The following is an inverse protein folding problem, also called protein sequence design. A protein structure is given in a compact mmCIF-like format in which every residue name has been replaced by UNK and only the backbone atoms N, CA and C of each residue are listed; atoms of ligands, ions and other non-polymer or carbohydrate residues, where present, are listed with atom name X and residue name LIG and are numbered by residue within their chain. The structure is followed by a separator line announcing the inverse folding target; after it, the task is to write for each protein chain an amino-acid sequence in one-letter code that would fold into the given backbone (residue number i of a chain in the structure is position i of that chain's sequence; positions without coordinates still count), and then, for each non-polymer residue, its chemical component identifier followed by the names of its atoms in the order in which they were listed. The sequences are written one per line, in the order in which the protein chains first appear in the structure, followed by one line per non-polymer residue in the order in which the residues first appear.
data_IF_253365057478
#
_entry.id   IF_253365057478
#
_cell.length_a   1.000
_cell.length_b   1.000
_cell.length_c   1.000
_cell.angle_alpha   90.00
_cell.angle_beta   90.00
_cell.angle_gamma   90.00
#
_symmetry.space_group_name_H-M   'P 1'
#
loop_
_entity.id
_entity.type
_entity.pdbx_description
1 polymer ?
#
# COMPACT_ATOMS: atom_id res chain seq x y z
N UNK A 1 -25.99 -73.71 27.56
CA UNK A 1 -26.43 -72.29 28.06
C UNK A 1 -25.52 -71.44 28.71
N UNK A 2 -24.56 -70.87 28.05
CA UNK A 2 -23.41 -70.18 28.74
C UNK A 2 -23.68 -68.57 28.58
N UNK A 3 -23.89 -68.18 30.14
CA UNK A 3 -23.96 -67.01 30.58
C UNK A 3 -22.54 -66.42 30.33
N UNK A 4 -22.09 -64.89 29.73
CA UNK A 4 -20.85 -64.16 30.32
C UNK A 4 -21.47 -63.07 30.56
N UNK A 5 -20.53 -62.47 31.80
CA UNK A 5 -20.37 -61.36 32.55
C UNK A 5 -20.36 -59.92 31.66
N UNK A 6 -20.66 -58.93 31.83
CA UNK A 6 -20.59 -57.41 30.94
C UNK A 6 -18.92 -57.31 31.48
N UNK A 7 -18.49 -56.80 30.47
CA UNK A 7 -16.84 -56.21 30.73
C UNK A 7 -16.96 -54.69 29.89
N UNK A 8 -16.92 -53.63 30.82
CA UNK A 8 -17.35 -52.53 30.31
C UNK A 8 -15.34 -51.99 30.03
N UNK A 9 -15.52 -51.98 28.37
CA UNK A 9 -13.88 -51.33 27.91
C UNK A 9 -14.46 -49.80 27.95
N UNK A 10 -13.90 -49.27 28.54
CA UNK A 10 -13.82 -47.81 28.44
C UNK A 10 -12.89 -47.46 27.59
N UNK A 11 -13.21 -47.00 26.41
CA UNK A 11 -12.27 -47.02 25.11
C UNK A 11 -12.23 -45.34 25.50
N UNK A 12 -10.59 -45.13 25.48
CA UNK A 12 -10.41 -43.87 25.83
C UNK A 12 -9.93 -43.24 23.98
N UNK A 13 -10.95 -42.53 23.84
CA UNK A 13 -10.88 -41.90 22.22
C UNK A 13 -9.64 -40.61 22.96
N UNK A 14 -8.43 -41.25 22.80
CA UNK A 14 -7.65 -40.29 22.43
C UNK A 14 -7.66 -39.42 20.99
N UNK A 15 -8.71 -38.21 21.29
CA UNK A 15 -8.58 -37.42 19.98
C UNK A 15 -7.07 -36.46 19.89
N UNK A 16 -6.27 -37.24 19.02
CA UNK A 16 -5.14 -36.64 18.66
C UNK A 16 -5.70 -35.66 17.65
N UNK A 17 -5.61 -34.15 18.76
CA UNK A 17 -5.55 -32.94 17.72
C UNK A 17 -4.44 -32.85 16.94
N UNK A 18 -4.27 -33.36 15.83
CA UNK A 18 -3.55 -32.90 14.62
C UNK A 18 -4.01 -30.96 14.65
N UNK A 19 -2.57 -30.76 15.55
CA UNK A 19 -2.60 -29.44 15.40
C UNK A 19 -2.19 -29.48 13.77
N UNK A 20 -3.33 -28.87 12.96
CA UNK A 20 -3.47 -28.06 11.90
C UNK A 20 -2.14 -27.08 12.47
N UNK A 21 -1.50 -26.90 12.78
CA UNK A 21 -0.18 -25.90 11.91
C UNK A 21 -0.79 -25.84 10.51
N UNK A 22 -1.38 -24.17 10.79
CA UNK A 22 -1.30 -23.50 9.26
C UNK A 22 -0.15 -23.61 8.74
N UNK A 23 0.41 -24.25 7.77
CA UNK A 23 1.47 -24.04 7.47
C UNK A 23 2.04 -23.11 7.30
N UNK A 24 3.01 -22.76 8.25
CA UNK A 24 3.67 -21.74 8.21
C UNK A 24 4.01 -21.05 6.48
N UNK A 25 3.00 -20.47 6.03
CA UNK A 25 3.64 -19.98 4.53
C UNK A 25 4.90 -19.07 5.53
N UNK A 26 6.14 -19.48 4.88
CA UNK A 26 7.21 -18.94 4.83
C UNK A 26 6.87 -18.13 3.80
N UNK A 27 7.59 -16.20 4.22
CA UNK A 27 6.97 -15.20 3.26
C UNK A 27 7.22 -15.36 1.97
N UNK A 28 6.54 -16.18 1.05
CA UNK A 28 6.95 -16.69 -0.18
C UNK A 28 7.52 -15.79 -1.19
N UNK A 29 8.16 -15.07 -1.35
CA UNK A 29 8.82 -14.35 -2.46
C UNK A 29 8.01 -12.50 -1.83
N UNK A 30 8.38 -12.38 -0.70
CA UNK A 30 8.21 -10.60 0.05
C UNK A 30 9.39 -9.97 -0.47
N UNK A 31 8.84 -8.62 -0.38
CA UNK A 31 10.37 -7.53 -0.64
C UNK A 31 10.42 -7.53 -2.50
N UNK A 32 11.86 -6.98 -2.78
CA UNK A 32 11.90 -6.38 -4.52
C UNK A 32 13.27 -8.29 -4.64
N UNK A 33 12.41 -8.85 -5.71
CA UNK A 33 12.93 -9.50 -6.69
C UNK A 33 13.11 -8.66 -8.30
N UNK A 34 14.75 -9.13 -8.22
CA UNK A 34 15.45 -8.69 -9.90
C UNK A 34 14.56 -9.44 -10.89
N UNK A 35 14.84 -9.16 -11.92
CA UNK A 35 14.25 -9.94 -13.18
C UNK A 35 15.05 -11.34 -13.36
N UNK A 36 16.17 -11.71 -13.04
CA UNK A 36 17.31 -12.36 -13.05
C UNK A 36 16.86 -13.81 -12.26
N UNK A 37 15.67 -13.02 -11.23
CA UNK A 37 15.19 -13.80 -10.03
C UNK A 37 14.53 -15.02 -10.23
N UNK A 38 15.07 -16.13 -9.53
CA UNK A 38 14.01 -17.78 -10.24
C UNK A 38 12.97 -17.52 -9.50
N UNK A 39 12.23 -16.74 -8.88
CA UNK A 39 10.99 -16.64 -8.44
C UNK A 39 9.50 -16.07 -9.62
N UNK A 40 10.84 -15.28 -10.97
CA UNK A 40 9.93 -14.70 -12.03
C UNK A 40 10.26 -15.96 -12.92
N UNK A 41 8.60 -16.63 -13.79
CA UNK A 41 8.68 -16.53 -14.51
C UNK A 41 8.34 -16.63 -16.09
N UNK A 42 8.98 -16.50 -17.00
CA UNK A 42 9.00 -15.96 -18.29
C UNK A 42 8.34 -16.95 -19.19
N UNK A 43 7.77 -16.38 -20.36
CA UNK A 43 7.28 -17.21 -21.55
C UNK A 43 7.21 -16.23 -22.37
N UNK A 44 7.36 -17.07 -23.82
CA UNK A 44 7.64 -16.43 -25.25
C UNK A 44 9.32 -15.75 -25.05
N UNK A 45 9.91 -15.34 -26.21
CA UNK A 45 11.53 -14.81 -26.30
C UNK A 45 11.32 -13.62 -25.56
N UNK A 46 12.15 -13.80 -24.36
CA UNK A 46 12.85 -12.66 -23.68
C UNK A 46 14.44 -12.57 -24.26
N UNK A 47 14.95 -11.22 -23.71
CA UNK A 47 16.56 -10.68 -24.08
C UNK A 47 16.14 -10.59 -22.41
N UNK A 48 18.16 -11.08 -22.31
CA UNK A 48 18.51 -10.39 -20.82
C UNK A 48 19.38 -9.37 -21.50
N UNK A 49 19.50 -8.29 -20.40
CA UNK A 49 20.69 -6.74 -20.71
C UNK A 49 20.93 -6.56 -19.25
N UNK A 50 22.12 -7.14 -19.59
CA UNK A 50 23.21 -7.30 -18.47
C UNK A 50 23.71 -6.08 -18.43
N UNK A 51 24.55 -5.38 -17.58
CA UNK A 51 24.95 -4.11 -17.36
C UNK A 51 24.28 -2.70 -17.75
N UNK A 52 22.74 -2.93 -17.22
CA UNK A 52 21.85 -1.78 -16.96
C UNK A 52 21.88 -0.96 -15.46
N UNK A 53 23.30 0.09 -15.29
CA UNK A 53 23.77 -0.16 -14.14
C UNK A 53 22.60 1.26 -13.87
N UNK A 54 21.65 1.63 -13.94
CA UNK A 54 20.36 2.26 -13.22
C UNK A 54 19.08 1.62 -13.22
N UNK A 55 19.20 -0.01 -13.57
CA UNK A 55 18.32 -0.92 -13.15
C UNK A 55 18.79 -1.24 -11.64
N UNK A 56 17.74 -2.13 -11.04
CA UNK A 56 17.96 -3.00 -10.05
C UNK A 56 18.87 -4.14 -10.01
N UNK A 57 19.98 -3.97 -9.30
CA UNK A 57 20.74 -5.16 -9.54
C UNK A 57 21.90 -5.73 -10.63
N UNK A 58 21.62 -4.02 -10.99
CA UNK A 58 22.54 -3.97 -12.80
C UNK A 58 21.70 -4.71 -14.58
N UNK A 59 20.58 -5.13 -14.06
CA UNK A 59 20.21 -6.03 -15.38
C UNK A 59 18.37 -5.78 -15.57
N UNK A 60 17.93 -6.06 -16.51
CA UNK A 60 16.90 -6.22 -16.77
C UNK A 60 16.36 -6.73 -17.82
N UNK A 61 14.94 -7.62 -18.01
CA UNK A 61 15.05 -8.27 -18.97
C UNK A 61 13.78 -7.75 -19.92
N UNK A 62 13.56 -7.80 -21.27
CA UNK A 62 13.07 -7.05 -22.04
C UNK A 62 12.81 -8.54 -23.32
N UNK A 63 11.42 -7.92 -24.14
CA UNK A 63 10.83 -8.33 -25.39
C UNK A 63 9.96 -7.33 -25.71
N UNK A 64 9.61 -7.48 -27.25
CA UNK A 64 9.09 -7.02 -28.08
C UNK A 64 7.80 -7.90 -28.39
N UNK A 65 8.02 -9.37 -28.45
CA UNK A 65 7.05 -10.60 -28.85
C UNK A 65 5.94 -9.75 -28.18
N UNK A 66 4.66 -9.93 -29.24
CA UNK A 66 3.04 -10.29 -28.89
C UNK A 66 2.68 -10.81 -27.73
N UNK A 67 2.67 -10.82 -26.51
CA UNK A 67 2.10 -11.81 -26.18
C UNK A 67 3.12 -12.74 -25.45
N UNK A 68 4.64 -12.28 -25.24
CA UNK A 68 5.20 -12.89 -24.19
C UNK A 68 4.94 -11.86 -23.15
N UNK A 69 5.09 -12.53 -22.01
CA UNK A 69 4.81 -12.03 -20.62
C UNK A 69 6.00 -12.59 -19.08
N UNK A 70 5.86 -12.21 -18.13
CA UNK A 70 6.60 -12.23 -17.10
C UNK A 70 5.77 -12.00 -15.95
N UNK A 71 5.98 -13.88 -14.94
CA UNK A 71 4.73 -13.63 -13.81
C UNK A 71 5.39 -13.81 -12.50
N UNK A 72 4.81 -13.58 -11.37
CA UNK A 72 5.68 -14.05 -10.23
C UNK A 72 4.68 -13.91 -9.33
N UNK A 73 4.56 -15.38 -8.23
CA UNK A 73 4.00 -14.94 -7.19
C UNK A 73 4.33 -14.68 -5.97
N UNK A 74 3.59 -13.84 -5.13
CA UNK A 74 3.84 -12.76 -3.76
C UNK A 74 3.00 -13.37 -2.92
N UNK A 75 3.28 -13.08 -1.84
CA UNK A 75 2.33 -13.41 -0.19
C UNK A 75 3.15 -11.93 -0.08
N UNK A 76 1.57 -11.24 0.16
CA UNK A 76 1.87 -10.07 0.12
C UNK A 76 0.08 -8.82 0.20
N UNK A 77 0.33 -7.07 0.19
CA UNK A 77 -0.91 -6.95 0.42
C UNK A 77 -0.91 -6.05 -1.17
N UNK A 78 0.16 -5.87 -1.38
CA UNK A 78 0.50 -4.52 -2.52
C UNK A 78 2.19 -5.46 -3.29
N UNK A 79 1.92 -5.09 -4.62
CA UNK A 79 2.97 -5.29 -5.39
C UNK A 79 3.14 -3.96 -6.60
N UNK A 80 4.42 -3.95 -6.64
CA UNK A 80 4.64 -3.20 -7.97
C UNK A 80 5.83 -3.77 -9.19
N UNK A 81 5.45 -3.05 -9.88
CA UNK A 81 6.10 -3.34 -11.47
C UNK A 81 7.10 -2.39 -11.46
N UNK A 82 8.59 -2.25 -11.47
CA UNK A 82 9.52 -1.87 -12.03
C UNK A 82 9.68 -1.64 -13.08
N UNK A 83 10.19 -0.89 -13.87
CA UNK A 83 10.66 -1.03 -15.16
C UNK A 83 11.25 0.20 -16.00
N UNK A 84 11.76 0.42 -17.02
CA UNK A 84 12.05 1.88 -17.14
C UNK A 84 11.42 1.59 -18.83
N UNK A 85 10.98 3.21 -18.93
CA UNK A 85 10.42 4.20 -19.78
C UNK A 85 11.16 4.85 -20.97
N UNK A 86 11.30 4.49 -22.24
CA UNK A 86 11.81 5.29 -23.15
C UNK A 86 11.39 5.40 -24.51
N UNK A 87 11.79 5.73 -25.36
CA UNK A 87 11.45 6.37 -26.99
C UNK A 87 11.21 5.23 -27.54
N UNK A 88 11.85 3.97 -27.79
CA UNK A 88 11.02 2.40 -28.24
C UNK A 88 10.03 1.66 -27.26
N UNK A 89 9.91 2.11 -26.11
CA UNK A 89 9.04 1.10 -24.99
C UNK A 89 7.48 1.61 -25.83
N UNK A 90 6.69 0.25 -25.49
CA UNK A 90 5.58 -0.38 -26.20
C UNK A 90 4.22 -0.08 -25.02
N UNK A 91 3.26 -0.96 -25.10
CA UNK A 91 2.20 -0.89 -23.98
C UNK A 91 2.25 -2.53 -23.18
N UNK A 92 2.39 -2.30 -22.11
CA UNK A 92 2.09 -3.40 -20.95
C UNK A 92 0.90 -3.35 -20.68
N UNK A 93 -0.11 -5.11 -20.91
CA UNK A 93 -1.12 -5.29 -20.23
C UNK A 93 -0.78 -6.20 -18.84
N UNK A 94 -1.51 -5.42 -17.78
CA UNK A 94 -1.37 -6.38 -16.14
C UNK A 94 -2.50 -7.34 -15.61
N UNK A 95 -1.63 -8.15 -15.48
CA UNK A 95 -2.63 -9.31 -14.86
C UNK A 95 -2.30 -9.44 -13.31
N UNK A 96 -3.67 -9.41 -12.65
CA UNK A 96 -3.27 -10.18 -11.42
C UNK A 96 -4.26 -10.61 -10.19
N UNK A 97 -3.86 -12.28 -10.27
CA UNK A 97 -4.61 -13.30 -9.82
C UNK A 97 -5.68 -13.72 -11.58
N UNK A 98 -5.17 -13.68 -12.48
CA UNK A 98 -5.12 -13.89 -14.06
C UNK A 98 -6.52 -12.83 -14.52
N UNK A 99 -6.58 -11.52 -13.41
CA UNK A 99 -7.43 -10.62 -13.71
C UNK A 99 -7.32 -9.53 -14.06
N UNK A 100 -7.66 -8.95 -15.62
CA UNK A 100 -7.01 -7.98 -16.07
C UNK A 100 -6.96 -6.81 -15.22
N UNK A 101 -5.81 -5.75 -14.92
CA UNK A 101 -5.72 -4.87 -14.29
C UNK A 101 -5.98 -3.46 -14.79
N UNK A 102 -4.93 -3.06 -15.21
CA UNK A 102 -4.87 -2.22 -16.69
C UNK A 102 -3.96 -2.24 -18.13
N UNK A 103 -3.84 -1.72 -18.60
CA UNK A 103 -3.21 -1.32 -19.83
C UNK A 103 -2.46 0.04 -20.21
N UNK A 104 -1.09 0.50 -19.97
CA UNK A 104 -0.35 1.45 -20.49
C UNK A 104 0.82 1.41 -21.09
N UNK A 105 1.10 2.70 -21.88
CA UNK A 105 1.79 2.25 -22.46
C UNK A 105 3.73 3.23 -21.59
N UNK A 106 4.61 2.32 -21.87
CA UNK A 106 6.35 2.70 -20.94
C UNK A 106 6.35 3.79 -22.14
N UNK A 107 5.98 4.38 -22.86
CA UNK A 107 6.83 5.34 -23.81
C UNK A 107 7.19 6.32 -23.14
N UNK A 108 8.31 6.93 -23.31
CA UNK A 108 8.74 8.35 -23.04
C UNK A 108 9.98 9.03 -24.16
N UNK A 109 10.26 10.19 -24.68
CA UNK A 109 11.01 10.51 -25.41
C UNK A 109 12.69 10.53 -24.69
N UNK A 110 12.73 10.42 -24.02
CA UNK A 110 14.03 9.89 -23.16
C UNK A 110 14.03 9.02 -22.21
N UNK A 111 14.82 8.62 -22.15
CA UNK A 111 15.07 6.91 -21.16
C UNK A 111 15.11 7.54 -19.32
N UNK A 112 14.22 6.68 -18.60
CA UNK A 112 13.54 6.91 -17.30
C UNK A 112 13.81 5.51 -16.72
N UNK A 113 14.46 5.65 -15.25
CA UNK A 113 14.70 4.20 -15.20
C UNK A 113 14.26 4.09 -13.76
N UNK A 114 13.99 3.05 -13.33
CA UNK A 114 12.88 2.34 -11.99
C UNK A 114 11.71 3.22 -11.73
N UNK A 115 11.06 3.46 -12.84
CA UNK A 115 9.61 3.96 -12.91
C UNK A 115 8.71 2.84 -12.46
N UNK A 116 7.90 2.98 -11.40
CA UNK A 116 7.13 2.04 -10.60
C UNK A 116 5.66 2.35 -10.39
N UNK A 117 4.96 1.19 -10.93
CA UNK A 117 3.60 1.13 -10.82
C UNK A 117 3.27 0.14 -9.71
N UNK A 118 2.43 0.29 -8.98
CA UNK A 118 2.08 -0.01 -7.71
C UNK A 118 0.47 -0.31 -7.27
N UNK A 119 0.43 -1.78 -7.19
CA UNK A 119 -1.11 -2.16 -7.10
C UNK A 119 -1.35 -2.53 -5.55
N UNK A 120 -2.58 -1.89 -4.84
CA UNK A 120 -3.28 -2.55 -3.78
C UNK A 120 -4.28 -3.83 -3.69
N UNK A 121 -4.15 -4.82 -3.45
CA UNK A 121 -4.71 -5.84 -2.89
C UNK A 121 -5.28 -6.48 -1.48
N UNK A 122 -6.16 -7.40 -0.97
CA UNK A 122 -6.18 -7.83 0.18
C UNK A 122 -4.99 -8.49 0.68
N UNK A 123 -4.35 -8.72 1.99
CA UNK A 123 -3.06 -9.29 2.24
C UNK A 123 -3.31 -10.94 1.99
N UNK A 124 -2.90 -11.07 0.90
CA UNK A 124 -2.74 -12.82 0.67
C UNK A 124 -1.73 -12.89 -0.29
N UNK A 125 -1.73 -14.66 -0.75
CA UNK A 125 -1.08 -15.26 -2.17
C UNK A 125 -1.81 -14.60 -3.10
N UNK A 126 -1.02 -14.08 -4.28
CA UNK A 126 -1.23 -13.31 -5.51
C UNK A 126 -0.13 -13.77 -6.07
N UNK A 127 -0.77 -13.71 -7.46
CA UNK A 127 0.49 -13.51 -9.05
C UNK A 127 0.05 -12.37 -9.37
N UNK A 128 1.34 -11.55 -10.12
CA UNK A 128 1.20 -10.82 -10.90
C UNK A 128 1.97 -11.31 -12.57
N UNK A 129 0.98 -11.16 -13.34
CA UNK A 129 1.67 -11.23 -14.61
C UNK A 129 1.39 -9.77 -15.34
N UNK A 130 2.25 -9.35 -16.35
CA UNK A 130 2.84 -8.63 -16.90
C UNK A 130 2.98 -9.15 -18.80
N UNK A 131 2.48 -8.34 -19.62
CA UNK A 131 3.01 -9.35 -20.84
C UNK A 131 2.66 -8.16 -21.70
N UNK A 132 3.59 -8.46 -23.16
CA UNK A 132 3.38 -7.61 -24.20
C UNK A 132 2.36 -7.52 -25.32
N UNK A 133 2.01 -6.08 -25.39
CA UNK A 133 1.01 -6.02 -26.69
C UNK A 133 1.91 -6.35 -27.60
N UNK A 134 3.01 -5.88 -28.10
CA UNK A 134 3.99 -6.28 -28.86
C UNK A 134 3.97 -4.66 -30.09
N UNK A 135 3.81 -3.67 -29.63
CA UNK A 135 3.81 -2.37 -30.59
C UNK A 135 4.80 -1.37 -30.02
N UNK A 136 6.37 -2.21 -29.30
CA UNK A 136 7.32 -1.80 -28.88
C UNK A 136 8.11 -2.78 -27.95
N UNK A 137 8.90 -2.26 -27.22
CA UNK A 137 9.80 -3.13 -26.12
C UNK A 137 8.92 -3.01 -25.01
N UNK A 138 8.74 -4.11 -24.03
CA UNK A 138 8.38 -3.92 -22.58
C UNK A 138 9.69 -4.45 -22.02
N UNK A 139 10.10 -3.87 -20.74
CA UNK A 139 11.17 -4.21 -20.00
C UNK A 139 10.57 -4.80 -18.63
N UNK A 140 11.01 -6.18 -17.81
CA UNK A 140 11.42 -6.16 -16.61
C UNK A 140 12.21 -6.00 -16.14
N UNK A 141 12.58 -5.01 -14.73
CA UNK A 141 13.72 -4.60 -13.87
C UNK A 141 13.55 -5.32 -12.62
N UNK A 142 12.39 -4.73 -12.03
CA UNK A 142 11.94 -5.97 -10.84
C UNK A 142 10.02 -5.85 -10.58
N UNK A 143 10.17 -7.08 -9.79
CA UNK A 143 8.89 -6.68 -8.79
C UNK A 143 8.94 -6.61 -7.25
N UNK A 144 8.31 -5.55 -6.97
CA UNK A 144 8.33 -5.85 -5.37
C UNK A 144 7.39 -5.22 -4.07
N UNK A 145 7.26 -6.95 -3.99
CA UNK A 145 5.98 -7.50 -2.69
C UNK A 145 6.21 -6.69 -1.65
N UNK A 146 5.28 -5.72 -1.27
CA UNK A 146 5.08 -4.86 0.36
C UNK A 146 6.01 -4.02 0.33
N UNK A 147 6.23 -2.97 -0.96
CA UNK A 147 7.05 -1.58 -1.01
C UNK A 147 6.91 -0.83 0.52
N UNK A 148 7.85 -0.53 1.17
CA UNK A 148 8.01 0.41 2.16
C UNK A 148 7.62 1.92 1.50
N UNK A 149 6.72 2.40 2.31
CA UNK A 149 6.25 3.99 2.06
C UNK A 149 6.33 4.81 3.03
N UNK A 150 6.53 6.20 3.11
CA UNK A 150 6.09 7.22 3.99
C UNK A 150 4.74 7.36 3.99
N UNK A 151 3.91 7.74 5.14
CA UNK A 151 2.84 7.53 5.09
C UNK A 151 2.14 9.22 5.48
N UNK A 152 2.71 9.98 6.22
CA UNK A 152 2.83 11.29 5.52
C UNK A 152 3.72 12.41 6.39
N UNK A 153 3.74 13.57 5.84
CA UNK A 153 4.59 14.61 6.44
C UNK A 153 5.91 15.09 5.77
N UNK A 154 6.66 15.83 5.86
CA UNK A 154 8.27 15.66 5.27
C UNK A 154 9.65 14.96 5.41
N UNK A 155 9.55 14.55 4.13
CA UNK A 155 10.97 13.58 3.84
C UNK A 155 12.10 14.41 3.27
N UNK A 156 13.35 14.41 4.13
CA UNK A 156 14.03 14.69 3.38
C UNK A 156 14.55 14.19 2.21
N UNK A 157 15.94 15.11 1.10
CA UNK A 157 16.65 14.42 0.33
C UNK A 157 17.70 13.62 0.55
N UNK A 158 18.17 13.12 2.15
CA UNK A 158 18.64 11.98 2.43
C UNK A 158 18.36 10.50 1.77
N UNK A 159 19.23 10.07 1.58
CA UNK A 159 18.38 8.73 0.90
C UNK A 159 18.28 7.35 2.41
N UNK A 160 16.79 7.05 1.92
CA UNK A 160 16.27 5.79 3.02
C UNK A 160 15.51 5.24 2.59
N UNK A 161 14.78 3.89 3.14
CA UNK A 161 13.68 3.14 2.58
C UNK A 161 12.82 3.15 1.51
N UNK A 162 12.72 4.94 1.83
CA UNK A 162 11.69 4.66 0.99
C UNK A 162 12.12 6.19 -0.03
N UNK A 163 13.29 6.78 0.09
CA UNK A 163 13.95 7.48 -1.25
C UNK A 163 14.94 6.22 -1.38
N UNK A 164 14.79 6.56 -2.53
CA UNK A 164 15.92 5.82 -3.21
C UNK A 164 16.77 6.59 -4.48
N UNK A 165 18.09 6.80 -4.80
CA UNK A 165 18.82 7.53 -5.63
C UNK A 165 18.72 6.93 -6.97
N UNK A 166 19.13 6.76 -7.79
CA UNK A 166 19.72 6.10 -9.05
C UNK A 166 20.51 6.87 -10.01
N UNK A 167 21.53 6.28 -10.17
CA UNK A 167 22.45 6.39 -10.77
C UNK A 167 23.76 6.16 -10.17
N UNK A 168 25.37 6.83 -10.02
CA UNK A 168 26.55 6.88 -9.56
C UNK A 168 26.61 8.10 -8.19
N UNK A 169 27.06 7.95 -7.76
CA UNK A 169 27.13 9.04 -6.35
C UNK A 169 28.77 9.54 -6.48
N UNK A 170 29.04 10.74 -6.30
CA UNK A 170 29.95 11.59 -6.33
C UNK A 170 30.07 12.73 -7.64
N UNK A 171 31.40 12.52 -8.09
CA UNK A 171 31.52 13.87 -9.24
C UNK A 171 30.85 13.68 -10.93
N UNK A 172 29.94 12.49 -10.79
CA UNK A 172 29.44 12.07 -12.08
C UNK A 172 28.29 11.65 -12.04
N UNK A 173 27.64 11.61 -11.22
CA UNK A 173 25.80 11.29 -10.63
C UNK A 173 25.63 12.27 -9.42
N UNK A 174 25.24 11.60 -8.27
CA UNK A 174 24.88 12.28 -7.36
C UNK A 174 25.32 12.99 -6.70
N UNK A 175 25.68 14.44 -6.01
CA UNK A 175 26.08 15.03 -5.18
C UNK A 175 25.25 15.14 -3.62
N UNK A 176 25.27 14.92 -2.94
CA UNK A 176 24.78 15.51 -1.48
C UNK A 176 25.51 16.26 -0.86
N UNK A 177 24.80 17.93 -1.06
CA UNK A 177 25.67 18.64 -0.45
C UNK A 177 25.21 19.30 0.82
N UNK A 178 25.99 19.87 1.78
CA UNK A 178 25.38 20.58 3.09
C UNK A 178 25.82 22.12 3.16
N UNK A 179 25.58 22.67 3.81
CA UNK A 179 26.15 23.81 4.41
C UNK A 179 24.94 24.81 3.41
N UNK A 180 23.93 24.33 3.08
CA UNK A 180 22.81 25.46 2.88
C UNK A 180 21.46 26.20 3.60
N UNK A 181 21.93 27.00 4.56
CA UNK A 181 20.59 27.00 5.95
C UNK A 181 19.35 27.48 4.83
N UNK A 182 19.35 27.79 4.12
CA UNK A 182 17.98 27.91 3.17
C UNK A 182 17.39 26.59 2.82
N UNK A 183 18.14 25.76 2.69
CA UNK A 183 17.46 24.12 2.36
C UNK A 183 16.73 23.78 3.22
N UNK A 184 15.80 22.93 3.32
CA UNK A 184 15.42 22.06 4.48
C UNK A 184 16.01 20.73 4.83
N UNK A 185 16.83 20.51 6.08
CA UNK A 185 17.55 20.39 6.44
C UNK A 185 19.22 21.05 6.62
N UNK A 186 19.56 21.57 6.14
CA UNK A 186 20.86 22.38 5.52
C UNK A 186 21.24 21.25 4.43
N UNK A 187 20.87 21.17 3.44
CA UNK A 187 21.04 20.12 2.15
C UNK A 187 20.75 20.16 1.16
N UNK A 188 21.19 19.58 0.45
CA UNK A 188 20.70 19.37 -1.06
C UNK A 188 21.57 18.47 -2.17
N UNK A 189 20.35 17.49 -2.84
CA UNK A 189 20.74 16.57 -3.35
C UNK A 189 21.16 17.42 -4.86
N UNK A 190 21.70 17.12 -6.03
CA UNK A 190 21.90 17.08 -6.94
C UNK A 190 22.53 16.12 -8.20
N UNK A 191 21.95 15.74 -9.00
CA UNK A 191 22.88 15.43 -10.73
C UNK A 191 22.67 16.52 -11.31
N UNK A 192 23.33 16.32 -13.01
CA UNK A 192 23.55 16.70 -14.33
C UNK A 192 23.36 15.69 -15.20
N UNK A 193 23.76 14.38 -14.53
CA UNK A 193 23.73 13.39 -15.44
C UNK A 193 22.18 12.60 -16.00
N UNK A 194 22.16 13.33 -17.06
CA UNK A 194 20.91 12.30 -17.94
C UNK A 194 20.73 11.27 -17.59
N UNK A 195 19.47 10.64 -17.01
CA UNK A 195 18.93 9.02 -16.92
C UNK A 195 19.11 8.83 -15.49
N UNK A 196 20.05 9.83 -14.47
CA UNK A 196 19.74 9.79 -13.28
C UNK A 196 17.98 9.89 -12.68
N UNK A 197 17.85 9.55 -11.96
CA UNK A 197 16.71 9.91 -10.97
C UNK A 197 16.83 9.82 -9.15
N UNK A 198 15.40 9.83 -8.97
CA UNK A 198 15.24 10.06 -7.78
C UNK A 198 13.85 9.21 -7.77
N UNK A 199 13.96 8.41 -6.94
CA UNK A 199 12.42 7.07 -6.72
C UNK A 199 12.15 7.57 -5.26
N UNK A 200 10.47 7.65 -4.91
CA UNK A 200 10.07 8.12 -3.61
C UNK A 200 8.61 7.81 -3.67
N UNK A 201 8.27 6.81 -2.45
CA UNK A 201 7.21 5.68 -2.56
C UNK A 201 6.42 6.34 -1.02
N UNK A 202 5.46 6.61 -1.48
CA UNK A 202 4.35 7.28 0.05
C UNK A 202 2.84 7.07 -0.11
N UNK A 203 2.53 7.06 0.79
CA UNK A 203 0.34 6.97 1.04
C UNK A 203 0.31 8.45 1.10
N UNK A 204 -1.13 8.47 0.64
CA UNK A 204 -1.40 10.11 0.16
C UNK A 204 -2.41 10.25 -1.22
N UNK A 205 -3.05 11.45 -1.23
CA UNK A 205 -3.64 12.07 -1.99
C UNK A 205 -2.73 13.01 -3.03
N UNK A 206 -1.59 13.84 -2.53
CA UNK A 206 -0.69 14.68 -2.61
C UNK A 206 0.51 14.57 -2.53
N UNK A 207 1.26 15.28 -3.35
CA UNK A 207 2.91 14.95 -2.61
C UNK A 207 3.46 16.71 -3.54
N UNK A 208 4.12 17.18 -2.70
CA UNK A 208 4.77 18.37 -2.70
C UNK A 208 6.38 17.82 -3.57
N UNK A 209 6.83 18.20 -4.25
CA UNK A 209 8.40 18.09 -4.84
C UNK A 209 8.93 19.45 -4.33
N UNK A 210 9.97 19.61 -3.33
CA UNK A 210 10.60 20.80 -3.34
C UNK A 210 12.09 20.71 -3.62
N UNK A 211 12.36 21.60 -4.60
CA UNK A 211 13.58 21.71 -5.29
C UNK A 211 14.36 23.44 -5.35
N UNK A 212 15.36 23.74 -5.97
CA UNK A 212 15.76 25.02 -5.65
C UNK A 212 16.02 25.69 -7.33
N UNK A 213 15.72 26.70 -7.93
CA UNK A 213 16.49 27.43 -9.01
C UNK A 213 17.29 27.91 -9.35
N UNK A 214 18.02 28.15 -10.46
CA UNK A 214 19.44 28.74 -10.46
C UNK A 214 20.07 28.84 -11.51
N UNK A 215 20.85 29.24 -12.16
CA UNK A 215 21.14 29.92 -13.42
C UNK A 215 21.57 28.90 -13.90
N UNK A 216 22.10 27.76 -13.40
CA UNK A 216 22.57 26.51 -13.80
C UNK A 216 21.81 24.91 -13.91
N UNK A 217 20.61 25.37 -13.55
CA UNK A 217 19.51 24.32 -13.50
C UNK A 217 19.03 24.07 -15.06
N UNK A 218 18.98 22.47 -14.84
CA UNK A 218 18.15 21.81 -16.60
C UNK A 218 16.44 21.37 -15.94
N UNK A 219 15.98 20.44 -16.45
CA UNK A 219 14.87 19.98 -16.57
C UNK A 219 14.43 18.76 -15.66
N UNK A 220 13.68 18.46 -14.87
CA UNK A 220 13.22 17.34 -14.30
C UNK A 220 12.37 16.55 -15.28
N UNK A 221 11.89 15.69 -15.28
CA UNK A 221 11.04 14.92 -16.20
C UNK A 221 10.28 13.80 -14.42
N UNK A 222 8.90 13.80 -14.87
CA UNK A 222 8.11 13.70 -13.28
C UNK A 222 7.27 12.61 -13.93
N UNK A 223 7.62 11.49 -13.25
CA UNK A 223 6.46 10.21 -13.55
C UNK A 223 5.51 9.98 -12.29
N UNK A 224 4.57 9.92 -11.69
CA UNK A 224 4.32 9.36 -10.52
C UNK A 224 2.72 8.19 -11.01
N UNK A 225 3.39 6.89 -10.94
CA UNK A 225 2.95 5.73 -11.09
C UNK A 225 2.90 5.36 -12.41
N UNK A 226 4.20 5.79 -12.95
CA UNK A 226 4.54 5.30 -14.43
C UNK A 226 3.59 6.34 -15.24
N UNK A 227 3.11 6.94 -14.63
CA UNK A 227 2.14 7.92 -15.79
C UNK A 227 3.36 9.13 -15.70
N UNK A 228 3.33 9.43 -17.03
CA UNK A 228 3.91 10.79 -17.26
C UNK A 228 3.31 12.10 -17.01
N UNK A 229 4.09 12.92 -16.28
CA UNK A 229 3.26 14.12 -15.79
C UNK A 229 4.16 15.72 -16.43
N UNK A 230 4.76 15.11 -17.06
CA UNK A 230 5.93 16.33 -17.79
C UNK A 230 6.94 16.99 -17.55
N UNK A 231 7.71 17.75 -17.77
CA UNK A 231 8.86 18.39 -17.32
C UNK A 231 9.21 19.69 -16.42
N UNK A 232 9.64 19.67 -15.31
CA UNK A 232 9.53 20.83 -14.64
C UNK A 232 11.29 21.65 -14.98
N UNK A 233 10.82 23.10 -15.34
CA UNK A 233 12.26 23.77 -15.09
C UNK A 233 12.47 24.44 -14.40
N UNK A 234 14.02 23.80 -14.09
CA UNK A 234 14.34 24.64 -12.69
C UNK A 234 15.40 25.65 -12.74
N UNK A 235 15.38 26.27 -14.02
CA UNK A 235 16.07 27.31 -14.42
C UNK A 235 15.69 28.71 -13.70
N UNK A 236 16.48 29.66 -13.44
CA UNK A 236 16.19 30.91 -12.41
C UNK A 236 17.42 31.85 -13.14
N UNK A 237 17.04 32.72 -13.62
CA UNK A 237 19.25 34.00 -13.26
C UNK A 237 19.54 33.75 -12.46
N UNK A 238 18.65 34.45 -10.86
CA UNK A 238 19.06 34.12 -10.16
C UNK A 238 18.60 32.79 -9.33
N UNK A 239 19.39 32.70 -7.61
CA UNK A 239 19.23 31.96 -7.01
C UNK A 239 17.63 32.03 -6.06
N UNK A 240 16.56 30.70 -6.21
CA UNK A 240 15.22 30.55 -5.36
C UNK A 240 15.61 29.44 -4.59
N UNK A 241 15.03 29.45 -3.37
CA UNK A 241 15.00 28.44 -2.40
C UNK A 241 13.87 28.39 -2.52
N UNK A 242 13.46 26.75 -1.86
CA UNK A 242 12.28 26.30 -1.74
C UNK A 242 11.29 26.38 -2.62
N UNK A 243 11.63 26.47 -4.14
CA UNK A 243 10.59 26.39 -5.17
C UNK A 243 9.83 25.14 -5.18
N UNK A 244 9.04 24.72 -5.64
CA UNK A 244 8.01 23.98 -5.35
C UNK A 244 6.52 23.05 -6.47
N UNK A 245 6.81 22.16 -6.74
CA UNK A 245 5.28 22.18 -7.49
C UNK A 245 4.84 20.81 -6.81
N UNK A 246 3.67 21.13 -6.92
CA UNK A 246 2.52 20.51 -5.99
C UNK A 246 1.83 19.02 -6.97
N UNK A 247 1.41 18.10 -7.23
CA UNK A 247 0.81 16.90 -7.18
C UNK A 247 -0.05 16.68 -6.55
N UNK A 248 -1.52 16.82 -7.01
CA UNK A 248 -3.04 16.23 -6.13
C UNK A 248 -3.70 15.65 -6.97
N UNK A 249 -4.68 15.01 -6.42
CA UNK A 249 -5.72 14.42 -7.01
C UNK A 249 -5.66 13.05 -7.53
N UNK A 250 -4.01 12.08 -6.48
CA UNK A 250 -4.09 11.25 -6.86
C UNK A 250 -4.67 10.28 -6.13
N UNK A 251 -5.59 10.39 -6.04
CA UNK A 251 -6.15 9.49 -4.53
C UNK A 251 -5.71 9.11 -3.73
N UNK A 252 -6.50 8.24 -3.06
CA UNK A 252 -5.63 7.67 -1.60
C UNK A 252 -5.12 6.20 -1.68
N UNK A 253 -4.21 6.42 -1.82
CA UNK A 253 -3.51 5.17 -2.09
C UNK A 253 -1.92 5.31 -2.18
N UNK A 254 -1.04 4.68 -2.25
CA UNK A 254 0.16 4.41 -2.03
C UNK A 254 0.54 5.07 -3.77
N UNK A 255 1.93 5.72 -3.62
CA UNK A 255 2.41 6.37 -5.06
C UNK A 255 3.63 6.29 -5.40
N UNK A 256 3.83 6.02 -5.76
CA UNK A 256 5.49 5.96 -6.55
C UNK A 256 5.46 7.13 -7.33
N UNK A 257 6.39 8.47 -6.83
CA UNK A 257 6.92 9.69 -7.77
C UNK A 257 8.45 9.42 -8.23
N UNK A 258 8.87 9.48 -9.42
CA UNK A 258 10.03 9.46 -9.75
C UNK A 258 10.30 10.98 -10.32
N UNK A 259 11.56 11.23 -10.25
CA UNK A 259 12.12 12.69 -10.63
C UNK A 259 13.49 12.16 -11.44
N UNK A 260 13.51 12.36 -12.66
CA UNK A 260 14.40 12.00 -14.00
C UNK A 260 14.92 13.33 -13.85
N UNK A 261 16.43 13.20 -14.25
CA UNK A 261 16.99 14.21 -14.61
C UNK A 261 17.34 13.71 -16.46
N UNK A 262 17.19 14.99 -16.96
CA UNK A 262 16.97 14.44 -18.37
C UNK A 262 18.16 15.19 -18.84
N UNK A 263 19.30 15.88 -17.99
CA UNK A 263 20.72 16.21 -19.46
C UNK A 263 20.12 17.27 -19.71
N UNK A 264 18.42 17.61 -20.02
CA UNK A 264 18.46 18.83 -21.00
C UNK A 264 18.23 20.37 -20.16
N UNK A 265 18.49 21.38 -20.42
CA UNK A 265 18.63 22.79 -20.18
C UNK A 265 17.92 23.40 -21.28
N UNK A 266 16.92 24.63 -20.93
CA UNK A 266 17.07 26.09 -21.66
C UNK A 266 18.15 26.63 -22.22
N UNK A 267 18.29 27.20 -23.22
CA UNK A 267 19.52 28.08 -23.68
C UNK A 267 19.70 29.26 -23.05
N UNK A 268 19.43 29.23 -22.09
CA UNK A 268 19.79 30.59 -20.86
C UNK A 268 20.10 30.10 -19.33
N UNK A 269 20.47 28.31 -19.42
CA UNK A 269 20.87 28.07 -18.46
C UNK A 269 22.58 27.56 -18.45
N UNK A 270 23.40 27.46 -17.95
CA UNK A 270 24.83 27.13 -17.96
C UNK A 270 25.07 25.82 -17.90
N UNK A 271 24.59 24.91 -17.23
CA UNK A 271 24.62 23.32 -16.99
C UNK A 271 23.22 22.77 -17.01
N UNK A 272 22.80 21.76 -16.38
CA UNK A 272 21.16 20.99 -16.74
C UNK A 272 21.17 20.17 -15.30
N UNK A 273 21.75 20.93 -14.08
CA UNK A 273 21.42 20.42 -12.83
C UNK A 273 20.48 20.60 -12.40
N UNK A 274 19.59 18.95 -11.88
CA UNK A 274 17.84 18.61 -11.06
C UNK A 274 18.64 18.59 -9.50
N UNK A 275 17.90 19.09 -8.59
CA UNK A 275 18.15 19.27 -7.30
C UNK A 275 16.75 19.23 -6.47
N UNK A 276 17.13 18.10 -5.08
CA UNK A 276 16.12 17.90 -4.26
C UNK A 276 16.62 18.19 -2.95
N UNK A 277 15.66 19.20 -2.88
CA UNK A 277 15.55 19.66 -1.28
C UNK A 277 14.70 18.54 -0.09
N UNK A 278 13.48 18.65 -0.74
CA UNK A 278 12.42 17.74 0.15
C UNK A 278 11.22 17.26 -0.45
N UNK A 279 10.45 16.28 -0.30
CA UNK A 279 9.66 15.54 -0.80
C UNK A 279 8.08 15.78 0.95
N UNK A 280 7.17 16.56 0.39
CA UNK A 280 5.93 16.41 1.33
C UNK A 280 5.06 15.97 1.28
N UNK A 281 4.38 14.93 2.11
CA UNK A 281 3.38 14.80 2.00
C UNK A 281 2.11 15.25 2.70
N UNK A 282 1.34 16.05 1.73
CA UNK A 282 0.28 17.01 2.99
C UNK A 282 -0.97 15.92 2.49
N UNK A 283 -1.15 15.46 3.41
CA UNK A 283 -2.36 14.34 3.76
C UNK A 283 -3.62 15.90 4.01
N UNK A 284 -4.74 15.47 3.20
CA UNK A 284 -5.92 16.19 3.46
C UNK A 284 -6.29 14.84 4.62
N UNK A 285 -6.94 15.39 5.82
CA UNK A 285 -7.58 14.51 6.83
C UNK A 285 -7.57 12.78 6.29
N UNK A 286 -6.81 11.86 6.58
CA UNK A 286 -6.96 10.77 6.01
C UNK A 286 -8.11 9.70 7.56
N UNK A 287 -9.44 9.84 7.61
CA UNK A 287 -9.93 8.93 7.81
C UNK A 287 -9.10 7.25 7.04
N UNK A 288 -8.44 6.70 7.60
CA UNK A 288 -7.98 5.70 7.59
C UNK A 288 -8.90 4.51 7.26
N UNK A 289 -9.82 4.18 6.88
CA UNK A 289 -10.49 3.07 6.53
C UNK A 289 -9.83 2.10 5.57
N UNK A 290 -8.72 1.31 6.59
CA UNK A 290 -8.40 0.36 6.43
C UNK A 290 -9.12 -0.87 6.28
N UNK A 291 -9.98 -1.10 4.79
CA UNK A 291 -10.95 -1.51 4.11
C UNK A 291 -12.78 -1.39 4.73
N UNK A 292 -13.10 -0.61 3.76
CA UNK A 292 -14.24 -0.60 3.64
C UNK A 292 -14.92 -2.02 2.73
N UNK A 293 -14.90 -2.58 3.04
CA UNK A 293 -15.72 -3.86 2.68
C UNK A 293 -17.16 -3.81 2.39
N UNK A 294 -17.05 -3.24 1.04
CA UNK A 294 -18.55 -3.60 0.37
C UNK A 294 -18.65 -4.53 -0.44
N UNK A 295 -18.00 -6.02 -0.04
CA UNK A 295 -18.42 -7.51 -0.32
C UNK A 295 -19.37 -7.83 0.81
N UNK A 296 -20.48 -7.93 -0.49
CA UNK A 296 -21.87 -8.85 -0.09
C UNK A 296 -21.33 -10.23 -0.43
N UNK A 297 -20.43 -10.38 -0.09
CA UNK A 297 -20.49 -12.24 -0.42
C UNK A 297 -20.58 -12.73 0.61
N UNK A 298 -22.00 -14.05 0.29
CA UNK A 298 -21.86 -14.51 1.68
C UNK A 298 -20.74 -15.54 2.43
N UNK A 299 -20.65 -14.79 3.63
CA UNK A 299 -20.17 -15.32 4.62
C UNK A 299 -21.12 -16.74 4.95
N UNK A 300 -20.90 -18.28 4.67
CA UNK A 300 -21.58 -19.14 5.31
C UNK A 300 -20.79 -20.18 6.46
N UNK A 301 -19.66 -19.40 6.99
CA UNK A 301 -18.98 -19.94 8.11
C UNK A 301 -18.71 -19.17 9.39
N UNK A 302 -19.16 -19.32 10.24
CA UNK A 302 -18.87 -18.80 11.75
C UNK A 302 -17.25 -18.46 11.89
N UNK A 303 -16.59 -17.43 11.26
CA UNK A 303 -15.41 -17.24 10.84
C UNK A 303 -15.45 -15.97 12.57
N UNK A 304 -14.32 -16.18 13.12
CA UNK A 304 -13.67 -14.77 13.70
C UNK A 304 -13.43 -13.61 13.12
N UNK A 305 -13.95 -12.43 13.51
CA UNK A 305 -13.36 -11.57 12.18
C UNK A 305 -12.07 -10.80 13.28
N UNK A 306 -11.48 -10.23 12.94
CA UNK A 306 -10.83 -9.51 13.51
C UNK A 306 -9.67 -8.01 12.78
N UNK A 307 -9.77 -6.74 13.18
CA UNK A 307 -9.32 -5.64 12.51
C UNK A 307 -8.64 -4.64 13.46
N UNK A 308 -7.38 -4.07 12.68
CA UNK A 308 -6.51 -3.71 13.67
C UNK A 308 -7.25 -1.82 13.08
N UNK A 309 -7.29 -1.15 14.16
CA UNK A 309 -8.12 0.03 14.59
C UNK A 309 -6.93 1.15 15.09
N UNK A 310 -6.67 1.75 14.37
CA UNK A 310 -5.54 2.99 14.98
C UNK A 310 -6.79 4.09 15.63
N UNK A 311 -6.16 4.34 17.23
CA UNK A 311 -6.93 5.40 17.39
C UNK A 311 -5.66 6.79 17.52
N UNK A 312 -6.91 7.71 16.90
CA UNK A 312 -6.46 8.80 17.19
C UNK A 312 -7.12 10.16 17.06
N UNK A 313 -6.98 11.34 17.97
CA UNK A 313 -7.51 12.40 18.25
C UNK A 313 -6.95 13.81 17.67
N UNK A 314 -7.51 14.22 16.61
CA UNK A 314 -7.54 15.51 16.32
C UNK A 314 -7.79 15.94 17.60
N UNK A 315 -6.97 17.15 18.03
CA UNK A 315 -7.63 18.42 18.99
C UNK A 315 -8.16 19.38 18.37
N UNK A 316 -9.16 19.92 17.98
CA UNK A 316 -9.71 20.79 17.62
C UNK A 316 -10.94 21.11 18.93
N UNK A 317 -10.88 22.47 18.60
CA UNK A 317 -12.53 23.31 19.13
C UNK A 317 -13.56 23.02 18.75
N UNK A 318 -13.72 22.64 17.55
CA UNK A 318 -14.93 22.15 16.88
C UNK A 318 -15.51 20.72 17.30
N UNK A 319 -14.92 20.01 18.02
CA UNK A 319 -15.25 18.57 18.31
C UNK A 319 -16.28 18.64 19.13
N UNK A 320 -17.44 18.05 19.03
CA UNK A 320 -18.43 17.73 19.45
C UNK A 320 -18.86 16.27 19.60
N UNK A 321 -19.41 15.75 21.46
CA UNK A 321 -18.74 14.64 21.77
C UNK A 321 -20.48 14.06 20.76
N UNK A 322 -19.83 12.37 19.96
CA UNK A 322 -20.76 11.91 19.50
C UNK A 322 -20.81 11.97 18.12
N UNK A 323 -20.49 12.98 17.19
CA UNK A 323 -20.21 13.40 15.96
C UNK A 323 -19.92 12.09 15.58
N UNK A 324 -18.73 11.91 15.77
CA UNK A 324 -17.90 11.32 14.95
C UNK A 324 -17.39 9.22 15.58
N UNK A 325 -17.85 8.27 14.69
CA UNK A 325 -17.33 6.66 14.78
C UNK A 325 -16.26 6.86 14.09
N UNK A 326 -14.76 7.32 14.12
CA UNK A 326 -13.58 6.86 14.04
C UNK A 326 -13.21 5.90 13.08
N UNK A 327 -13.32 4.71 13.45
CA UNK A 327 -13.43 3.61 12.62
C UNK A 327 -14.14 2.25 12.82
N UNK A 328 -15.25 1.59 12.53
CA UNK A 328 -15.79 0.34 12.78
C UNK A 328 -16.22 -0.75 11.67
N UNK A 329 -16.07 -1.72 12.00
CA UNK A 329 -16.43 -2.98 11.15
C UNK A 329 -18.12 -3.54 10.98
N UNK A 330 -18.56 -4.09 10.43
CA UNK A 330 -19.88 -4.31 10.71
C UNK A 330 -20.43 -6.43 9.97
N UNK A 331 -20.98 -6.84 11.10
CA UNK A 331 -21.23 -8.20 10.29
C UNK A 331 -22.76 -8.37 10.28
N UNK A 332 -23.09 -9.42 9.24
CA UNK A 332 -24.86 -9.45 9.07
C UNK A 332 -24.97 -10.31 9.79
N UNK A 333 -25.66 -10.27 10.79
CA UNK A 333 -25.83 -11.64 11.76
C UNK A 333 -27.03 -12.42 11.69
N UNK A 334 -28.02 -12.59 10.41
CA UNK A 334 -28.34 -14.01 10.07
C UNK A 334 -28.23 -14.74 8.96
N UNK A 335 -27.96 -16.39 9.46
CA UNK A 335 -27.83 -16.99 8.30
C UNK A 335 -28.71 -17.12 7.29
N UNK A 336 -27.87 -17.20 6.23
CA UNK A 336 -28.61 -17.15 4.75
C UNK A 336 -29.90 -18.44 4.29
N UNK A 337 -30.86 -18.29 4.58
CA UNK A 337 -31.78 -18.59 3.86
C UNK A 337 -31.88 -18.71 2.27
N UNK A 338 -32.25 -20.29 2.08
CA UNK A 338 -32.18 -20.26 0.44
C UNK A 338 -33.80 -20.28 0.47
N UNK A 339 -34.40 -19.69 -0.28
CA UNK A 339 -35.63 -20.55 -0.92
C UNK A 339 -35.38 -21.99 -1.66
N UNK A 340 -36.77 -22.57 -1.55
CA UNK A 340 -36.79 -24.15 -2.39
C UNK A 340 -35.83 -23.54 -3.91
N UNK A 341 -35.84 -22.47 -4.56
CA UNK A 341 -35.43 -22.59 -5.69
C UNK A 341 -33.94 -22.55 -5.59
N UNK A 342 -33.19 -22.47 -4.58
CA UNK A 342 -31.67 -22.26 -4.39
C UNK A 342 -31.12 -20.96 -4.17
N UNK A 343 -32.38 -19.56 -4.20
CA UNK A 343 -31.96 -18.31 -4.77
C UNK A 343 -31.62 -17.88 -2.90
N UNK A 344 -30.78 -17.19 -2.90
CA UNK A 344 -29.66 -16.54 -1.84
C UNK A 344 -30.88 -15.33 -1.02
N UNK A 345 -31.89 -15.65 -0.16
CA UNK A 345 -32.61 -14.52 0.13
C UNK A 345 -31.92 -13.93 2.02
N UNK A 346 -31.60 -12.82 1.81
CA UNK A 346 -31.45 -11.73 3.11
C UNK A 346 -32.48 -11.61 4.22
N UNK A 347 -32.93 -12.02 5.08
CA UNK A 347 -34.20 -12.01 5.44
C UNK A 347 -33.72 -11.02 7.07
N UNK A 348 -32.95 -10.63 7.46
CA UNK A 348 -33.17 -9.80 8.73
C UNK A 348 -32.61 -8.74 8.73
N UNK A 349 -31.75 -7.83 7.64
CA UNK A 349 -31.30 -6.47 8.20
C UNK A 349 -30.65 -6.21 9.14
N UNK A 350 -30.34 -7.38 10.13
CA UNK A 350 -29.64 -6.71 11.44
C UNK A 350 -28.37 -7.12 11.34
N UNK A 351 -27.49 -6.35 11.79
CA UNK A 351 -26.11 -6.18 11.32
C UNK A 351 -25.72 -5.66 12.92
N UNK A 352 -24.47 -6.23 13.16
CA UNK A 352 -24.36 -5.87 14.52
C UNK A 352 -22.07 -4.63 14.30
N UNK A 353 -21.87 -3.93 14.81
CA UNK A 353 -21.19 -3.15 14.56
C UNK A 353 -20.07 -3.11 15.87
N UNK A 354 -18.20 -3.41 15.75
CA UNK A 354 -17.86 -2.50 16.66
C UNK A 354 -16.65 -2.37 15.77
N UNK A 355 -16.32 -1.42 17.00
CA UNK A 355 -15.20 0.16 16.76
C UNK A 355 -15.11 0.88 17.62
N UNK A 356 -14.03 1.89 17.51
CA UNK A 356 -13.50 3.03 18.25
C UNK A 356 -14.75 4.28 18.03
N UNK A 357 -14.70 5.12 19.00
CA UNK A 357 -15.49 6.30 19.10
C UNK A 357 -14.63 7.48 19.53
N UNK A 358 -14.26 8.56 19.16
CA UNK A 358 -13.30 9.43 19.67
C UNK A 358 -14.85 10.50 20.02
N UNK A 359 -14.43 11.14 21.22
CA UNK A 359 -15.37 11.89 22.06
C UNK A 359 -13.79 13.57 21.89
N UNK A 360 -14.39 14.88 22.27
CA UNK A 360 -14.11 16.06 23.04
C UNK A 360 -12.89 15.67 24.22
N UNK A 361 -12.65 14.36 25.21
CA UNK A 361 -12.33 14.01 26.28
C UNK A 361 -11.51 12.97 26.27
N UNK A 362 -11.83 12.07 24.77
CA UNK A 362 -10.51 11.16 24.71
C UNK A 362 -10.95 10.02 23.42
N UNK A 363 -10.39 8.65 23.60
CA UNK A 363 -11.10 7.55 22.65
C UNK A 363 -11.94 6.52 23.32
N UNK A 364 -12.82 5.89 23.18
CA UNK A 364 -13.09 4.90 23.65
C UNK A 364 -13.78 3.81 22.64
N UNK A 365 -14.12 2.75 23.14
CA UNK A 365 -14.98 1.48 22.24
C UNK A 365 -16.38 1.52 22.35
N UNK A 366 -16.96 0.80 21.06
CA UNK A 366 -18.89 0.68 21.23
C UNK A 366 -19.16 -0.19 20.56
N UNK A 367 -19.97 -0.94 21.03
CA UNK A 367 -20.58 -2.22 20.20
C UNK A 367 -22.27 -1.63 19.91
N UNK A 368 -22.48 -1.81 19.20
CA UNK A 368 -24.31 -1.60 18.02
C UNK A 368 -24.40 -2.96 17.81
N UNK A 369 -26.10 -3.13 17.60
CA UNK A 369 -26.37 -4.23 17.67
C UNK A 369 -27.96 -4.01 17.37
N UNK A 370 -28.52 -4.84 16.16
CA UNK A 370 -29.99 -4.41 15.82
C UNK A 370 -30.48 -6.03 16.37
N UNK A 371 -29.58 -6.47 17.26
CA UNK A 371 -29.62 -7.80 18.06
C UNK A 371 -29.38 -7.21 19.79
N UNK A 372 -30.35 -7.91 20.71
CA UNK A 372 -30.00 -7.32 22.08
C UNK A 372 -28.55 -7.88 22.26
N UNK A 373 -27.99 -6.96 23.38
CA UNK A 373 -26.52 -7.13 23.79
C UNK A 373 -26.58 -7.22 25.06
N UNK A 374 -25.63 -7.85 25.24
CA UNK A 374 -25.25 -8.24 26.75
C UNK A 374 -23.68 -7.48 26.88
N UNK A 375 -23.84 -6.51 27.49
CA UNK A 375 -22.09 -5.62 28.43
C UNK A 375 -21.45 -6.52 29.43
N UNK A 376 -20.95 -7.56 28.58
CA UNK A 376 -19.76 -8.23 29.72
C UNK A 376 -18.82 -6.83 30.52
N UNK A 377 -18.36 -5.77 29.98
CA UNK A 377 -18.08 -4.45 30.02
C UNK A 377 -18.26 -3.40 29.74
N UNK A 378 -18.32 -2.12 29.86
CA UNK A 378 -18.81 -0.95 29.65
C UNK A 378 -20.34 -0.92 30.57
N UNK A 379 -21.00 0.15 29.56
CA UNK A 379 -22.39 0.49 30.31
C UNK A 379 -23.43 0.52 29.30
N UNK A 380 -24.32 -0.21 29.13
CA UNK A 380 -25.74 -0.19 28.21
C UNK A 380 -25.82 0.95 27.64
N UNK A 381 -26.04 0.94 26.42
CA UNK A 381 -25.99 2.03 25.62
C UNK A 381 -26.63 2.30 24.49
N UNK A 382 -27.38 2.73 23.88
CA UNK A 382 -28.87 3.01 22.80
C UNK A 382 -30.00 2.14 23.34
N UNK A 383 -29.98 1.54 24.39
CA UNK A 383 -31.32 0.61 25.32
C UNK A 383 -30.24 -0.39 25.36
N UNK A 384 -31.19 -1.96 24.96
CA UNK A 384 -30.57 -2.87 25.06
C UNK A 384 -30.01 -3.58 23.84
N UNK A 385 -29.44 -2.61 23.10
CA UNK A 385 -28.82 -2.55 21.64
C UNK A 385 -27.15 -2.63 21.54
N UNK A 386 -26.76 -1.77 22.28
CA UNK A 386 -25.52 -1.19 22.40
C UNK A 386 -24.79 -1.54 23.92
N UNK A 387 -23.37 -1.15 23.51
CA UNK A 387 -22.38 -1.03 25.03
C UNK A 387 -21.19 0.01 24.37
N UNK A 388 -21.04 0.80 25.59
CA UNK A 388 -19.87 1.59 25.51
C UNK A 388 -18.99 1.84 26.85
N UNK A 389 -17.92 1.35 25.92
CA UNK A 389 -16.75 1.70 27.23
C UNK A 389 -16.15 3.12 27.79
N UNK A 390 -16.26 3.22 28.66
CA UNK A 390 -15.51 4.58 29.37
C UNK A 390 -14.57 4.81 28.55
N UNK A 391 -14.04 6.67 28.35
CA UNK A 391 -12.66 6.74 27.81
C UNK A 391 -11.68 6.69 28.52
N UNK A 392 -10.68 6.16 27.82
CA UNK A 392 -9.72 5.44 27.35
C UNK A 392 -9.40 3.72 28.25
N UNK A 393 -10.78 3.45 28.39
CA UNK A 393 -11.22 2.05 28.50
C UNK A 393 -10.71 0.67 28.04
N UNK A 394 -9.41 0.32 27.53
CA UNK A 394 -8.89 -1.10 26.79
C UNK A 394 -8.05 0.03 25.44
N UNK A 395 -8.48 1.17 24.97
CA UNK A 395 -7.81 2.03 23.95
C UNK A 395 -7.40 3.21 24.71
N UNK A 396 -6.52 3.51 23.48
CA UNK A 396 -4.91 4.60 23.69
C UNK A 396 -4.83 5.39 22.53
N UNK A 397 -4.88 6.80 22.71
CA UNK A 397 -4.90 7.87 21.96
C UNK A 397 -3.47 7.43 21.07
N UNK A 398 -3.34 7.58 19.71
CA UNK A 398 -1.93 7.32 19.40
C UNK A 398 -1.44 5.77 19.07
N UNK A 399 -2.39 4.90 19.63
CA UNK A 399 -1.76 3.40 19.21
C UNK A 399 -3.15 2.58 18.45
N UNK A 400 -2.54 1.49 17.72
CA UNK A 400 -3.46 0.44 17.11
C UNK A 400 -3.79 -0.50 18.26
N UNK A 401 -5.32 -0.64 17.96
CA UNK A 401 -5.88 -1.59 19.11
C UNK A 401 -6.43 -3.36 18.18
N UNK A 402 -6.60 -4.10 18.44
CA UNK A 402 -7.07 -5.17 17.54
C UNK A 402 -8.83 -4.74 18.33
N UNK A 403 -9.84 -4.87 17.44
CA UNK A 403 -11.17 -5.06 17.42
C UNK A 403 -11.88 -6.66 16.80
N UNK A 404 -12.70 -7.10 17.96
CA UNK A 404 -13.13 -8.88 16.98
C UNK A 404 -14.24 -8.72 17.47
N UNK A 405 -15.01 -9.50 16.39
CA UNK A 405 -16.34 -11.01 16.78
C UNK A 405 -16.01 -11.78 16.50
N UNK A 406 -16.56 -12.35 17.39
CA UNK A 406 -15.90 -14.10 17.54
C UNK A 406 -17.10 -14.75 17.48
N UNK A 407 -17.28 -15.38 16.74
CA UNK A 407 -18.90 -16.35 17.32
C UNK A 407 -19.00 -17.30 18.08
N UNK A 408 -20.21 -16.93 19.07
CA UNK A 408 -19.67 -18.48 20.25
C UNK A 408 -20.18 -20.16 19.04
N UNK A 409 -21.04 -19.76 18.47
CA UNK A 409 -21.53 -21.02 17.73
C UNK A 409 -22.97 -21.51 18.37
N UNK A 410 -23.83 -20.81 19.10
CA UNK A 410 -24.92 -20.81 20.02
C UNK A 410 -25.64 -19.70 19.42
N UNK A 411 -25.35 -19.14 18.31
CA UNK A 411 -26.38 -17.85 17.90
C UNK A 411 -26.00 -16.50 18.68
N UNK A 412 -24.84 -16.88 19.49
CA UNK A 412 -23.90 -15.38 20.13
C UNK A 412 -23.23 -14.84 19.26
N UNK A 413 -22.79 -13.69 19.88
CA UNK A 413 -21.46 -12.90 19.02
C UNK A 413 -20.87 -12.23 20.53
N UNK A 414 -19.44 -12.45 20.32
CA UNK A 414 -18.71 -11.56 21.67
C UNK A 414 -17.70 -10.93 20.82
N UNK A 415 -17.87 -9.47 21.26
CA UNK A 415 -17.25 -7.98 20.80
C UNK A 415 -15.97 -8.38 21.59
N UNK A 416 -14.82 -8.13 21.05
CA UNK A 416 -13.26 -7.88 22.04
C UNK A 416 -12.77 -6.54 21.13
N UNK A 417 -12.32 -5.80 22.54
CA UNK A 417 -11.15 -4.87 22.62
C UNK A 417 -9.59 -5.54 22.83
N UNK A 418 -8.97 -5.39 22.26
CA UNK A 418 -7.39 -6.11 22.88
C UNK A 418 -6.84 -4.62 22.93
N UNK A 419 -6.28 -4.44 23.88
CA UNK A 419 -5.66 -3.22 24.28
C UNK A 419 -4.03 -3.11 23.54
N UNK A 420 -3.44 -2.12 23.46
CA UNK A 420 -2.12 -1.39 22.77
C UNK A 420 -0.76 -2.64 22.40
N UNK A 421 -0.51 -2.67 21.72
CA UNK A 421 0.56 -3.37 20.72
C UNK A 421 1.44 -2.39 20.58
#
# INVERSE_FOLDING_TARGET
MRRLPLFLILSILVLLAATLKTPDVASANSGKHDDDSAAISYSGNWGYGPNSSRAYDASLSFTNQTGASASFNFVGSRITYIYAMAWNRGEVEVYIDGIFREKFSAYAPEIRWQVARTWRLPYGSHNIQIKAVGNGYIDLDAFHADIPYSPTGTVDNTPSSYVQYIGYTGSNGWTHASNFPEAYGGTVSYSRTGQDGVSFTFYGDRITYVYNKAFNRGRAAITIDGKDLGYIDLYSPTLQWQQSTTFDGLGWNIHTINISVTGQKGTSATDSFVDVDKLTITGGNSFVGVELRVDTIPITHAGKYSHRLWAGIERSDRAQEGEFVTAWFSVNLAPYQHDSAGTTIVYSGKFSQVGLMVTATGIRWFVYSEAKVECLRGTKYWGDIGCLGEVSDLVDDGYWHTVELVSTGQGYWLARVEGVE
#
